data_IF_101083415920
#
_entry.id   IF_101083415920
#
_cell.length_a   1.000
_cell.length_b   1.000
_cell.length_c   1.000
_cell.angle_alpha   90.00
_cell.angle_beta   90.00
_cell.angle_gamma   90.00
#
_symmetry.space_group_name_H-M   'P 1'
#
loop_
_entity.id
_entity.type
_entity.pdbx_description
1 polymer ?
#
# COMPACT_ATOMS: atom_id res chain seq x y z
N UNK A 1 -15.02 -15.08 4.79
CA UNK A 1 -15.21 -13.55 5.10
C UNK A 1 -13.71 -13.21 5.69
N UNK A 2 -13.36 -12.02 5.02
CA UNK A 2 -11.56 -11.44 5.78
C UNK A 2 -12.67 -10.91 7.05
N UNK A 3 -11.55 -10.97 7.56
CA UNK A 3 -11.08 -9.74 9.09
C UNK A 3 -9.65 -9.39 9.36
N UNK A 4 -9.51 -8.47 10.13
CA UNK A 4 -8.46 -7.41 10.67
C UNK A 4 -7.96 -7.88 11.85
N UNK A 5 -7.13 -7.62 12.15
CA UNK A 5 -6.29 -7.77 14.05
C UNK A 5 -4.97 -6.58 13.51
N UNK A 6 -5.35 -5.38 14.74
CA UNK A 6 -4.50 -4.98 14.76
C UNK A 6 -3.01 -5.25 16.17
N UNK A 7 -2.07 -4.73 16.04
CA UNK A 7 -1.00 -5.24 16.98
C UNK A 7 -0.10 -3.76 17.12
N UNK A 8 -0.12 -2.86 17.96
CA UNK A 8 0.67 -1.93 18.12
C UNK A 8 2.13 -1.90 17.80
N UNK A 9 2.92 -1.46 17.11
CA UNK A 9 4.59 -1.22 17.27
C UNK A 9 5.20 -1.27 18.10
N UNK A 10 6.22 -1.69 18.89
CA UNK A 10 6.53 -1.84 19.98
C UNK A 10 7.59 0.23 19.12
N UNK A 11 8.09 1.03 21.00
CA UNK A 11 8.26 2.55 21.05
C UNK A 11 9.93 2.33 20.68
N UNK A 12 9.99 1.29 19.98
CA UNK A 12 11.74 1.61 19.16
C UNK A 12 12.17 2.45 18.48
N UNK A 13 12.75 3.61 19.06
CA UNK A 13 13.20 4.53 17.79
C UNK A 13 13.63 4.74 16.91
N UNK A 14 14.52 3.34 16.68
CA UNK A 14 15.21 2.79 15.06
C UNK A 14 14.05 2.41 14.05
N UNK A 15 13.28 1.36 14.53
CA UNK A 15 11.95 0.90 14.23
C UNK A 15 11.01 1.89 13.23
N UNK A 16 10.88 2.59 14.66
CA UNK A 16 9.86 3.91 14.06
C UNK A 16 10.28 4.32 13.16
N UNK A 17 11.42 4.82 12.68
CA UNK A 17 11.80 5.68 11.62
C UNK A 17 12.26 4.66 10.94
N UNK A 18 12.19 3.61 10.56
CA UNK A 18 12.38 2.87 9.47
C UNK A 18 10.93 2.88 8.77
N UNK A 19 9.52 2.26 9.82
CA UNK A 19 8.72 2.80 9.11
C UNK A 19 7.68 4.25 8.94
N UNK A 20 8.33 4.96 9.40
CA UNK A 20 7.64 6.29 9.13
C UNK A 20 8.54 6.72 7.55
N UNK A 21 10.21 6.05 7.29
CA UNK A 21 10.69 6.38 6.03
C UNK A 21 9.44 5.91 5.05
N UNK A 22 9.50 4.27 5.53
CA UNK A 22 8.71 3.44 4.51
C UNK A 22 7.28 4.21 3.97
N UNK A 23 6.53 4.73 5.43
CA UNK A 23 5.28 5.06 4.78
C UNK A 23 5.11 6.13 3.85
N UNK A 24 5.96 7.31 4.39
CA UNK A 24 6.52 8.23 3.97
C UNK A 24 6.84 8.11 2.38
N UNK A 25 7.26 7.26 1.79
CA UNK A 25 7.90 6.77 0.41
C UNK A 25 6.42 6.16 -0.18
N UNK A 26 5.52 5.22 0.67
CA UNK A 26 4.29 4.95 -0.28
C UNK A 26 3.41 6.09 -0.42
N UNK A 27 3.42 7.00 0.23
CA UNK A 27 2.67 8.04 0.14
C UNK A 27 3.04 9.28 -1.26
N UNK A 28 4.60 9.36 -1.14
CA UNK A 28 5.16 9.60 -2.29
C UNK A 28 4.74 9.65 -3.80
N UNK A 29 4.99 7.82 -3.40
CA UNK A 29 4.63 6.94 -4.95
C UNK A 29 3.02 7.11 -4.86
N UNK A 30 2.05 6.84 -4.54
CA UNK A 30 0.83 7.30 -4.65
C UNK A 30 0.87 8.44 -4.84
N UNK A 31 1.06 9.49 -4.51
CA UNK A 31 0.87 10.93 -5.26
C UNK A 31 1.45 10.98 -6.34
N UNK A 32 2.50 10.28 -6.99
CA UNK A 32 2.85 9.98 -8.11
C UNK A 32 2.05 9.64 -8.96
N UNK A 33 1.58 8.28 -9.08
CA UNK A 33 0.51 7.64 -9.46
C UNK A 33 -0.45 8.26 -9.76
N UNK A 34 -1.16 9.23 -8.76
CA UNK A 34 -2.08 10.13 -8.85
C UNK A 34 -1.89 11.30 -9.98
N UNK A 35 -0.76 12.02 -10.09
CA UNK A 35 0.21 12.77 -11.19
C UNK A 35 0.05 12.29 -12.21
N UNK A 36 0.43 11.42 -12.13
CA UNK A 36 0.30 10.42 -13.55
C UNK A 36 -1.21 10.71 -14.16
N UNK A 37 -1.76 9.49 -13.44
CA UNK A 37 -3.23 9.51 -13.66
C UNK A 37 -4.05 10.67 -14.25
N UNK A 38 -3.83 11.88 -13.60
CA UNK A 38 -4.22 12.56 -13.73
C UNK A 38 -3.75 13.58 -14.91
N UNK A 39 -2.57 13.83 -15.33
CA UNK A 39 -2.08 13.95 -16.19
C UNK A 39 -2.02 13.35 -17.70
N UNK A 40 -2.55 12.04 -17.76
CA UNK A 40 -2.80 11.65 -18.89
C UNK A 40 -4.50 11.43 -19.38
N UNK A 41 -5.10 11.70 -18.27
CA UNK A 41 -6.62 12.18 -18.26
C UNK A 41 -7.05 13.26 -18.53
N UNK A 42 -6.16 14.58 -18.21
CA UNK A 42 -6.54 15.89 -18.79
C UNK A 42 -5.72 16.20 -20.28
N UNK A 43 -4.84 15.44 -20.45
CA UNK A 43 -4.19 15.72 -21.72
C UNK A 43 -4.57 15.19 -22.64
N UNK A 44 -4.71 13.74 -23.03
CA UNK A 44 -5.80 12.79 -23.56
C UNK A 44 -6.61 12.24 -23.56
N UNK A 45 -7.25 12.39 -22.41
CA UNK A 45 -8.45 11.85 -22.21
C UNK A 45 -8.49 9.96 -22.09
N UNK A 46 -7.48 9.67 -22.10
CA UNK A 46 -6.98 8.35 -21.62
C UNK A 46 -7.34 7.84 -20.29
N UNK A 47 -7.66 6.95 -19.54
CA UNK A 47 -7.90 6.32 -18.62
C UNK A 47 -6.55 5.47 -18.01
N UNK A 48 -5.83 5.44 -16.90
CA UNK A 48 -4.82 4.21 -16.83
C UNK A 48 -5.84 2.90 -16.49
N UNK A 49 -4.70 1.43 -16.93
CA UNK A 49 -4.97 0.18 -16.83
C UNK A 49 -4.42 -0.05 -14.84
N UNK A 50 -4.82 -1.44 -14.69
CA UNK A 50 -4.59 -1.88 -13.00
C UNK A 50 -2.68 -1.80 -13.46
N UNK A 51 -1.81 -1.96 -14.48
CA UNK A 51 -0.91 -2.12 -14.67
C UNK A 51 0.19 -0.93 -15.12
N UNK A 52 -0.39 0.19 -15.74
CA UNK A 52 0.20 1.37 -16.39
C UNK A 52 1.24 1.82 -15.33
N UNK A 53 0.80 1.68 -13.92
CA UNK A 53 1.40 2.84 -13.36
C UNK A 53 2.64 1.80 -12.79
N UNK A 54 2.46 0.71 -12.58
CA UNK A 54 3.94 0.03 -12.34
C UNK A 54 4.81 0.08 -13.26
N UNK A 55 4.41 -0.28 -14.77
CA UNK A 55 4.95 -0.11 -16.26
C UNK A 55 5.95 0.84 -16.10
N UNK A 56 5.45 2.28 -15.63
CA UNK A 56 5.82 3.68 -15.69
C UNK A 56 7.16 3.74 -14.52
N UNK A 57 6.82 3.21 -13.46
CA UNK A 57 7.46 3.46 -11.79
C UNK A 57 8.17 2.33 -11.34
N UNK A 58 8.76 1.63 -11.81
CA UNK A 58 9.68 0.54 -11.65
C UNK A 58 10.81 0.74 -11.62
N UNK A 59 11.19 1.62 -11.86
CA UNK A 59 12.55 2.25 -11.97
C UNK A 59 13.15 3.59 -10.84
N UNK A 60 11.76 3.65 -10.90
CA UNK A 60 11.82 4.83 -9.73
C UNK A 60 12.47 4.30 -8.46
N UNK A 61 13.15 5.82 -7.63
CA UNK A 61 13.46 5.23 -6.13
C UNK A 61 12.46 4.76 -5.17
N UNK A 62 11.45 5.70 -5.23
CA UNK A 62 10.41 5.18 -4.16
C UNK A 62 9.65 4.33 -4.36
N UNK A 63 10.04 3.19 -5.64
CA UNK A 63 9.55 2.41 -6.08
C UNK A 63 10.52 0.97 -5.37
N UNK A 64 11.65 1.44 -5.59
CA UNK A 64 12.74 0.34 -5.46
C UNK A 64 13.19 0.69 -3.92
N UNK A 65 12.72 1.31 -2.77
CA UNK A 65 12.72 1.35 -1.83
C UNK A 65 11.89 0.30 -1.15
N UNK A 66 10.81 0.83 -1.93
CA UNK A 66 10.15 -0.65 -0.89
C UNK A 66 10.20 -2.09 -2.23
N UNK A 67 9.32 -2.89 -1.05
CA UNK A 67 9.38 -4.15 -2.24
C UNK A 67 8.55 -4.48 -2.96
N UNK A 68 8.54 -4.85 -4.24
CA UNK A 68 8.45 -4.96 -5.61
C UNK A 68 6.68 -5.44 -5.54
N UNK A 69 6.39 -6.02 -4.37
CA UNK A 69 4.63 -6.13 -4.52
C UNK A 69 3.91 -5.21 -3.96
N UNK A 70 4.56 -4.50 -2.90
CA UNK A 70 4.18 -3.85 -1.83
C UNK A 70 4.00 -2.24 -2.45
N UNK A 71 4.82 -1.78 -3.20
CA UNK A 71 5.04 -0.97 -4.44
C UNK A 71 3.90 -1.12 -5.66
N UNK A 72 3.69 -2.29 -6.12
CA UNK A 72 2.74 -2.42 -6.83
C UNK A 72 1.75 -2.60 -5.86
N UNK A 73 1.22 -2.71 -4.52
CA UNK A 73 -0.13 -3.13 -4.38
C UNK A 73 -0.70 -0.92 -4.37
N UNK A 74 0.42 -0.32 -3.52
CA UNK A 74 0.17 1.08 -3.76
C UNK A 74 -0.61 1.81 -5.14
N UNK A 75 0.27 1.46 -6.25
CA UNK A 75 -0.26 2.23 -7.64
C UNK A 75 -1.33 1.25 -7.95
N UNK A 76 -1.61 0.23 -7.92
CA UNK A 76 -2.70 -0.84 -7.77
C UNK A 76 -4.09 -0.02 -7.32
N UNK A 77 -3.77 0.25 -6.02
CA UNK A 77 -5.21 0.96 -4.76
C UNK A 77 -5.44 2.55 -5.81
N UNK A 78 -3.95 3.34 -6.29
CA UNK A 78 -3.95 4.49 -7.34
C UNK A 78 -5.12 4.23 -8.29
N UNK A 79 -4.32 3.27 -9.13
CA UNK A 79 -5.22 2.63 -10.54
C UNK A 79 -6.60 2.12 -10.52
N UNK A 80 -7.32 2.14 -9.27
CA UNK A 80 -8.49 1.20 -8.62
C UNK A 80 -9.52 2.32 -8.43
N UNK A 81 -8.91 3.06 -7.50
CA UNK A 81 -9.51 4.70 -7.74
C UNK A 81 -10.00 5.38 -9.11
N UNK A 82 -9.05 5.55 -9.74
CA UNK A 82 -9.31 6.39 -10.55
C UNK A 82 -10.25 5.38 -11.88
N UNK A 83 -10.24 3.88 -11.99
CA UNK A 83 -11.30 3.41 -12.51
C UNK A 83 -12.54 3.15 -11.62
N UNK A 84 -13.02 3.56 -10.57
CA UNK A 84 -14.01 3.77 -9.78
C UNK A 84 -14.39 4.95 -10.45
N UNK A 85 -13.67 6.00 -10.22
CA UNK A 85 -14.06 7.63 -10.51
C UNK A 85 -14.37 7.39 -12.80
N UNK A 86 -13.98 6.35 -13.15
CA UNK A 86 -14.53 6.47 -14.42
C UNK A 86 -15.92 5.56 -14.68
N UNK A 87 -15.90 5.28 -14.01
CA UNK A 87 -17.48 3.90 -13.47
C UNK A 87 -18.59 5.78 -13.35
N UNK A 88 -18.00 6.01 -12.07
CA UNK A 88 -18.84 7.28 -11.93
C UNK A 88 -18.91 8.24 -13.14
N UNK A 89 -18.45 8.27 -13.81
CA UNK A 89 -18.72 9.56 -15.00
C UNK A 89 -19.87 8.51 -15.91
N UNK A 90 -19.32 7.49 -16.30
CA UNK A 90 -20.30 6.33 -16.62
C UNK A 90 -21.78 6.60 -16.04
N UNK A 91 -21.83 6.56 -15.03
CA UNK A 91 -23.10 6.69 -14.01
C UNK A 91 -24.01 7.88 -14.25
N UNK A 92 -22.80 8.71 -13.98
CA UNK A 92 -23.50 9.94 -14.20
C UNK A 92 -24.12 10.70 -15.81
N UNK A 93 -23.54 10.09 -16.70
CA UNK A 93 -24.07 10.07 -18.11
C UNK A 93 -24.98 9.80 -17.78
N UNK A 94 -25.08 8.46 -17.67
CA UNK A 94 -26.58 7.70 -18.04
C UNK A 94 -27.71 8.15 -16.84
N UNK A 95 -27.23 9.41 -15.44
CA UNK A 95 -28.53 9.62 -15.01
C UNK A 95 -28.68 8.97 -13.48
N UNK A 96 -28.04 8.03 -13.62
CA UNK A 96 -27.95 7.03 -12.45
C UNK A 96 -27.53 7.81 -11.11
N UNK A 97 -26.38 8.73 -11.44
CA UNK A 97 -26.28 10.03 -9.61
C UNK A 97 -26.21 10.97 -10.51
N UNK A 98 -26.69 12.00 -9.69
CA UNK A 98 -27.11 13.21 -9.88
C UNK A 98 -25.48 14.19 -8.84
N UNK A 99 -25.02 13.54 -8.11
CA UNK A 99 -23.79 14.29 -7.38
C UNK A 99 -22.64 14.43 -7.97
N UNK A 100 -22.24 15.50 -7.94
CA UNK A 100 -21.14 16.59 -8.55
C UNK A 100 -19.62 15.25 -8.36
N UNK A 101 -18.91 14.56 -9.48
CA UNK A 101 -18.21 13.88 -9.65
C UNK A 101 -16.88 14.77 -9.10
N UNK A 102 -15.77 13.67 -8.32
CA UNK A 102 -14.63 14.18 -8.01
C UNK A 102 -13.52 13.66 -8.31
N UNK A 103 -12.82 13.97 -9.25
CA UNK A 103 -11.17 13.39 -9.86
C UNK A 103 -10.47 12.82 -8.31
N UNK A 104 -10.22 11.68 -8.40
CA UNK A 104 -8.97 11.26 -7.15
C UNK A 104 -8.17 12.37 -6.95
N UNK A 105 -7.75 13.51 -5.86
CA UNK A 105 -6.78 14.49 -5.33
C UNK A 105 -5.83 13.63 -5.38
N UNK A 106 -4.85 14.50 -5.09
CA UNK A 106 -3.34 14.64 -4.36
C UNK A 106 -3.86 14.41 -3.10
N UNK A 107 -3.17 13.62 -2.41
CA UNK A 107 -2.89 13.62 -1.04
C UNK A 107 -1.66 14.47 -0.12
N UNK A 108 -2.28 14.95 1.06
CA UNK A 108 -1.71 16.17 1.61
C UNK A 108 -0.02 16.25 1.65
N UNK A 109 0.78 17.07 1.50
CA UNK A 109 1.85 16.70 1.26
C UNK A 109 2.16 16.55 3.22
N UNK A 110 3.62 16.04 3.23
CA UNK A 110 3.56 15.75 4.88
C UNK A 110 3.23 14.36 5.61
N UNK A 111 2.41 13.61 4.79
CA UNK A 111 1.14 12.64 5.15
C UNK A 111 2.27 11.31 5.28
N UNK A 112 1.61 10.33 5.72
CA UNK A 112 2.09 8.64 5.19
C UNK A 112 1.10 8.17 5.15
N UNK A 113 1.71 6.95 4.54
CA UNK A 113 0.32 5.92 3.83
C UNK A 113 0.74 4.62 3.93
N UNK A 114 -0.29 3.41 3.85
CA UNK A 114 0.05 2.38 4.52
C UNK A 114 0.73 2.13 3.66
N UNK A 115 1.63 0.81 4.17
CA UNK A 115 2.06 0.19 3.17
C UNK A 115 2.00 -1.58 3.20
N UNK A 116 1.71 -2.45 2.35
CA UNK A 116 0.48 -3.46 2.01
C UNK A 116 1.67 -4.61 1.87
N UNK A 117 1.73 -5.58 2.22
CA UNK A 117 2.23 -6.76 1.93
C UNK A 117 1.58 -7.99 1.65
N UNK A 118 1.18 -8.51 0.41
CA UNK A 118 0.86 -10.20 0.11
C UNK A 118 1.07 -11.12 0.80
N UNK A 119 0.76 -12.30 1.40
CA UNK A 119 0.76 -13.38 1.97
C UNK A 119 2.01 -14.06 1.01
N UNK A 120 1.93 -14.12 -0.21
CA UNK A 120 3.06 -14.04 -0.78
C UNK A 120 4.64 -13.79 -0.88
N UNK A 121 4.16 -12.29 -0.95
CA UNK A 121 5.74 -11.40 -0.15
C UNK A 121 5.87 -11.93 1.34
N UNK A 122 5.41 -12.80 2.31
CA UNK A 122 6.06 -13.10 3.47
C UNK A 122 5.98 -14.44 3.64
N UNK A 123 7.51 -14.58 4.63
CA UNK A 123 7.81 -16.01 4.90
C UNK A 123 7.34 -15.77 7.02
N UNK A 124 7.32 -17.36 7.23
CA UNK A 124 7.55 -17.04 8.69
C UNK A 124 8.86 -17.87 8.70
N UNK A 125 9.20 -17.86 9.83
CA UNK A 125 10.42 -18.23 10.43
C UNK A 125 10.26 -18.66 12.28
N UNK A 126 10.22 -19.46 12.56
CA UNK A 126 9.81 -19.67 13.99
C UNK A 126 8.96 -19.22 14.53
N UNK A 127 8.68 -18.51 14.90
CA UNK A 127 7.35 -17.05 15.77
C UNK A 127 7.31 -16.03 14.98
N UNK A 128 8.20 -15.98 13.74
CA UNK A 128 8.62 -14.17 13.45
C UNK A 128 7.93 -14.49 11.89
N UNK A 129 7.46 -13.90 11.13
CA UNK A 129 7.70 -13.13 10.18
C UNK A 129 8.05 -12.47 9.36
N UNK A 130 9.00 -12.47 8.32
CA UNK A 130 9.91 -11.69 7.48
C UNK A 130 8.99 -10.93 6.61
N UNK A 131 9.22 -9.76 6.69
CA UNK A 131 8.93 -8.77 5.88
C UNK A 131 9.76 -8.13 4.92
N UNK A 132 10.03 -8.17 3.50
CA UNK A 132 11.13 -7.85 2.56
C UNK A 132 10.68 -6.47 2.58
N UNK A 133 12.22 -5.84 2.47
CA UNK A 133 12.11 -4.53 1.94
C UNK A 133 13.01 -4.59 0.34
N UNK A 134 12.64 -3.33 -0.03
CA UNK A 134 13.42 -3.27 -1.59
C UNK A 134 14.83 -2.90 -1.74
N UNK A 135 15.21 -3.55 -2.27
CA UNK A 135 16.62 -3.67 -2.99
C UNK A 135 17.64 -2.42 -2.24
N UNK A 136 17.05 -1.20 -2.46
CA UNK A 136 17.73 0.65 -2.21
C UNK A 136 17.55 0.30 -0.93
N UNK A 137 16.29 -0.01 0.23
CA UNK A 137 16.56 -0.13 1.42
C UNK A 137 17.70 -0.67 2.15
N UNK A 138 18.01 -2.08 1.68
CA UNK A 138 18.99 -2.55 1.95
C UNK A 138 20.50 -2.06 1.44
N UNK A 139 20.65 -1.69 0.13
CA UNK A 139 21.88 -0.60 -0.05
C UNK A 139 22.03 0.77 1.12
N UNK A 140 20.94 1.75 1.50
CA UNK A 140 21.22 2.81 2.40
C UNK A 140 21.15 2.10 3.58
N UNK A 141 20.42 1.68 3.84
CA UNK A 141 20.66 1.15 5.34
C UNK A 141 20.98 0.10 6.21
N UNK A 142 21.42 -1.09 5.02
CA UNK A 142 22.06 -2.47 5.56
C UNK A 142 20.70 -3.10 5.83
N UNK A 143 19.55 -2.74 5.96
CA UNK A 143 18.32 -3.43 6.13
C UNK A 143 17.88 -4.29 5.05
N UNK A 144 17.80 -5.70 5.39
CA UNK A 144 17.31 -6.73 4.43
C UNK A 144 15.29 -6.97 4.36
N UNK A 145 15.04 -6.65 5.40
CA UNK A 145 13.74 -7.42 6.26
C UNK A 145 13.73 -7.08 7.74
N UNK A 146 12.23 -6.96 7.92
CA UNK A 146 11.42 -6.46 9.36
C UNK A 146 11.33 -8.10 9.77
N UNK A 147 11.45 -8.17 11.30
CA UNK A 147 10.94 -9.55 11.48
C UNK A 147 10.16 -8.71 12.75
N UNK A 148 8.68 -9.44 12.40
CA UNK A 148 7.55 -9.49 12.94
C UNK A 148 7.21 -10.43 14.10
N UNK A 149 6.73 -9.86 15.35
CA UNK A 149 6.19 -11.31 15.40
C UNK A 149 4.85 -11.91 15.33
N UNK A 150 4.77 -13.07 15.18
CA UNK A 150 3.55 -13.47 14.69
C UNK A 150 2.48 -13.48 15.87
N UNK A 151 1.55 -13.00 15.76
CA UNK A 151 -0.15 -12.89 16.77
C UNK A 151 0.21 -14.88 17.25
N UNK A 152 0.20 -15.14 18.30
CA UNK A 152 -0.52 -16.67 18.71
C UNK A 152 -2.13 -17.21 18.26
N UNK A 153 -2.41 -15.75 18.43
CA UNK A 153 -4.14 -16.51 18.05
C UNK A 153 -4.23 -16.51 16.52
N UNK A 154 -3.62 -16.65 15.52
CA UNK A 154 -3.48 -15.96 14.34
C UNK A 154 -2.97 -17.55 13.93
N UNK A 155 -2.84 -18.10 12.64
CA UNK A 155 -2.47 -19.30 11.71
C UNK A 155 -2.35 -18.45 10.84
N UNK A 156 -0.54 -18.62 10.36
CA UNK A 156 -0.10 -17.88 9.39
C UNK A 156 -0.49 -18.49 7.38
N UNK A 157 -0.93 -19.69 7.72
CA UNK A 157 -1.24 -19.74 6.48
C UNK A 157 -3.06 -19.19 6.24
N UNK A 158 -3.68 -18.78 7.30
CA UNK A 158 -4.94 -17.66 6.64
C UNK A 158 -4.72 -16.29 6.78
N UNK A 159 -3.23 -16.17 6.81
CA UNK A 159 -3.23 -14.52 6.41
C UNK A 159 -3.17 -14.32 4.91
N UNK A 160 -3.81 -13.50 4.50
CA UNK A 160 -3.77 -12.68 2.96
C UNK A 160 -2.70 -11.30 3.01
N UNK A 161 -2.27 -10.86 4.26
CA UNK A 161 -2.21 -9.67 4.04
C UNK A 161 -1.40 -9.11 5.51
N UNK A 162 -0.06 -8.72 5.32
CA UNK A 162 0.17 -7.59 6.32
C UNK A 162 0.09 -6.34 6.22
N UNK A 163 -0.04 -5.24 7.07
CA UNK A 163 -0.12 -3.81 6.35
C UNK A 163 0.64 -3.24 7.49
N UNK A 164 1.79 -2.46 7.36
CA UNK A 164 1.78 -1.07 8.01
C UNK A 164 1.41 0.37 8.38
N UNK A 165 0.31 -0.03 8.83
CA UNK A 165 -0.29 0.88 9.42
C UNK A 165 0.16 2.23 10.42
N UNK A 166 0.35 3.35 9.63
CA UNK A 166 0.20 4.83 10.21
C UNK A 166 -1.01 5.15 10.58
N UNK A 167 -1.37 5.18 12.24
CA UNK A 167 -2.07 5.38 12.80
C UNK A 167 -2.32 6.28 14.23
N UNK A 168 -2.62 7.45 14.31
CA UNK A 168 -2.52 8.29 16.10
C UNK A 168 -1.18 8.74 16.34
N UNK A 169 -0.44 8.73 15.61
CA UNK A 169 1.40 8.88 15.86
C UNK A 169 2.13 7.64 16.28
N UNK A 170 1.55 6.37 16.14
CA UNK A 170 1.69 5.56 16.22
C UNK A 170 1.69 4.58 15.23
N UNK A 171 2.39 3.05 15.18
CA UNK A 171 2.22 2.15 13.84
C UNK A 171 1.63 0.79 14.47
N UNK A 172 0.60 0.43 13.27
CA UNK A 172 0.41 -0.98 13.70
C UNK A 172 0.92 -1.98 13.26
N UNK A 173 0.88 -3.60 13.13
CA UNK A 173 1.08 -4.85 12.41
C UNK A 173 -0.34 -5.04 12.26
N UNK A 174 -1.14 -4.53 11.64
CA UNK A 174 -2.51 -4.89 10.93
C UNK A 174 -2.21 -6.25 9.88
N UNK A 175 -2.98 -7.55 10.34
CA UNK A 175 -3.20 -8.32 9.75
C UNK A 175 -4.57 -8.87 9.36
N UNK A 176 -4.44 -8.86 7.89
CA UNK A 176 -5.46 -9.06 7.81
C UNK A 176 -6.06 -10.69 7.08
N UNK A 177 -6.61 -11.64 7.65
CA UNK A 177 -6.70 -12.82 7.57
C UNK A 177 -8.21 -13.46 7.01
N UNK A 178 -8.60 -14.17 6.60
CA UNK A 178 -9.33 -15.99 6.34
C UNK A 178 -9.96 -16.20 7.11
N UNK A 179 -10.91 -15.57 7.76
CA UNK A 179 -12.39 -16.55 9.12
C UNK A 179 -12.02 -17.55 8.30
N UNK A 180 -11.93 -18.95 8.87
CA UNK A 180 -12.49 -20.49 8.75
C UNK A 180 -14.30 -19.80 9.51
N UNK A 181 -15.19 -20.81 8.13
CA UNK A 181 -16.22 -20.52 8.02
C UNK A 181 -16.78 -21.48 9.13
N UNK A 182 -17.54 -20.84 10.56
CA UNK A 182 -18.07 -21.31 11.08
C UNK A 182 -19.14 -22.34 10.72
#
# INVERSE_FOLDING_TARGET
>A
MYSCQQVLVNKNPELIAILTFLCEQSHKLANMGIYYARQLYFKSQKGISKYDLEKVYKHNYHYKVLYSQAAQQILRTVAESFRSYYGLIIAYSEGKISDKLRIPNYIKKGGMATVSYPSQALKLKGYRIIVPLGNTCKRWFCIDSLLIPMPSNLDFLSVKELRILPKNRCFYWEFVYKRSSI
#
